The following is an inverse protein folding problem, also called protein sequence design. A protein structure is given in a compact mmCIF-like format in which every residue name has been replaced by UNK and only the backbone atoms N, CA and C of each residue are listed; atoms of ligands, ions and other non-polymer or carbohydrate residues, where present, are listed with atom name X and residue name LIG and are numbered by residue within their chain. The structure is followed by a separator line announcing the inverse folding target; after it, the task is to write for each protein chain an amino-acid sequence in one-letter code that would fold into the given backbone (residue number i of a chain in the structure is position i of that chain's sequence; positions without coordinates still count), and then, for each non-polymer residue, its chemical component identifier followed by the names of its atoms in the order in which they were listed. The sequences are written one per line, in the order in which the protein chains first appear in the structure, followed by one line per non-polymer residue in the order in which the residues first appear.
data_IF_413806326273
#
_entry.id   IF_413806326273
#
_cell.length_a   1.000
_cell.length_b   1.000
_cell.length_c   1.000
_cell.angle_alpha   90.00
_cell.angle_beta   90.00
_cell.angle_gamma   90.00
#
_symmetry.space_group_name_H-M   'P 1'
#
loop_
_entity.id
_entity.type
_entity.pdbx_description
1 polymer ?
#
# COMPACT_ATOMS: atom_id res chain seq x y z
N UNK A 1 -3.29 -5.95 28.81
CA UNK A 1 -2.78 -4.32 28.72
C UNK A 1 -4.32 -4.54 27.98
N UNK A 2 -4.90 -3.33 27.92
CA UNK A 2 -5.98 -3.24 27.06
C UNK A 2 -5.98 -2.28 26.28
N UNK A 3 -6.58 -2.79 24.48
CA UNK A 3 -6.34 -1.84 23.31
C UNK A 3 -6.36 -0.37 23.22
N UNK A 4 -6.97 0.45 24.58
CA UNK A 4 -6.84 1.81 24.76
C UNK A 4 -5.64 2.32 25.56
N UNK A 5 -5.08 1.81 25.62
CA UNK A 5 -3.56 1.98 26.63
C UNK A 5 -2.25 1.89 25.81
N UNK A 6 -2.42 1.07 24.48
CA UNK A 6 -1.02 0.96 23.80
C UNK A 6 -0.76 1.92 23.76
N UNK A 7 0.72 1.49 23.78
CA UNK A 7 2.03 3.29 23.72
C UNK A 7 2.65 2.71 22.71
N UNK A 8 3.03 3.70 21.53
CA UNK A 8 4.10 3.03 20.60
C UNK A 8 5.18 3.94 21.00
N UNK A 9 6.43 3.60 19.85
CA UNK A 9 7.58 4.30 19.72
C UNK A 9 7.80 4.22 18.46
N UNK A 10 8.63 5.37 17.90
CA UNK A 10 9.13 5.58 16.20
C UNK A 10 10.77 5.47 16.96
N UNK A 11 11.12 4.80 15.96
CA UNK A 11 12.58 4.38 15.88
C UNK A 11 13.05 4.45 14.25
N UNK A 12 13.92 5.21 14.14
CA UNK A 12 14.68 5.54 13.11
C UNK A 12 15.96 5.05 12.79
N UNK A 13 16.25 4.22 11.87
CA UNK A 13 17.17 3.32 11.33
C UNK A 13 17.63 4.88 9.82
N UNK A 14 19.25 4.91 10.12
CA UNK A 14 19.76 5.76 9.05
C UNK A 14 20.24 5.30 8.34
N UNK A 15 20.37 5.93 6.90
CA UNK A 15 21.09 5.69 5.82
C UNK A 15 22.94 5.43 6.55
N UNK A 16 23.40 4.47 6.54
CA UNK A 16 24.74 4.27 6.78
C UNK A 16 26.11 5.36 6.48
N UNK A 17 25.82 5.82 5.07
CA UNK A 17 26.83 6.72 4.72
C UNK A 17 26.49 8.24 4.76
N UNK A 18 24.95 8.32 4.76
CA UNK A 18 24.97 9.88 5.24
C UNK A 18 25.16 10.77 6.56
N UNK A 19 25.79 11.13 6.62
CA UNK A 19 26.10 11.92 8.31
C UNK A 19 25.12 13.55 8.44
N UNK A 20 25.21 13.78 6.74
CA UNK A 20 24.25 15.29 7.25
C UNK A 20 22.82 15.37 7.66
N UNK A 21 22.43 16.16 8.13
CA UNK A 21 20.98 15.97 8.81
C UNK A 21 20.63 15.31 9.74
N UNK A 22 21.72 14.60 10.15
CA UNK A 22 21.43 13.43 11.26
C UNK A 22 21.24 14.13 12.61
N UNK A 23 22.13 15.16 12.90
CA UNK A 23 22.39 15.90 14.22
C UNK A 23 20.95 16.78 14.37
N UNK A 24 20.44 17.60 13.12
CA UNK A 24 19.24 18.29 12.95
C UNK A 24 18.06 16.89 13.44
N UNK A 25 17.34 16.26 12.87
CA UNK A 25 16.57 15.18 13.33
C UNK A 25 16.65 14.79 14.60
N UNK A 26 17.67 14.51 15.17
CA UNK A 26 17.83 13.69 16.47
C UNK A 26 17.21 15.32 17.40
N UNK A 27 17.91 16.32 17.14
CA UNK A 27 17.45 17.78 17.99
C UNK A 27 15.83 17.94 17.70
N UNK A 28 15.27 17.57 16.46
CA UNK A 28 13.43 17.68 15.97
C UNK A 28 13.10 16.37 17.10
N UNK A 29 13.68 15.46 17.02
CA UNK A 29 13.19 14.17 17.85
C UNK A 29 12.89 14.56 19.69
N UNK A 30 13.83 15.24 19.96
CA UNK A 30 13.98 15.60 21.26
C UNK A 30 12.34 16.66 21.34
N UNK A 31 12.14 17.85 20.75
CA UNK A 31 11.49 18.47 20.22
C UNK A 31 10.68 18.23 20.61
N UNK A 32 9.96 17.24 19.61
CA UNK A 32 8.52 16.36 19.25
C UNK A 32 8.23 15.61 20.56
N UNK A 33 9.52 14.68 20.82
CA UNK A 33 9.03 13.52 22.28
C UNK A 33 8.61 14.46 23.08
N UNK A 34 9.24 15.63 23.64
CA UNK A 34 8.70 16.38 24.26
C UNK A 34 7.09 16.87 24.28
N UNK A 35 6.63 17.90 23.05
CA UNK A 35 5.73 17.84 22.59
C UNK A 35 4.46 17.00 22.68
N UNK A 36 4.97 15.66 22.64
CA UNK A 36 3.95 14.48 22.67
C UNK A 36 3.58 14.02 23.64
N UNK A 37 4.44 14.09 24.56
CA UNK A 37 4.86 13.63 26.56
C UNK A 37 5.29 12.05 26.33
N UNK A 38 6.38 11.87 25.47
CA UNK A 38 7.11 10.94 24.76
C UNK A 38 8.45 10.82 25.11
N UNK A 39 9.10 9.68 25.25
CA UNK A 39 10.74 9.84 25.86
C UNK A 39 11.49 9.74 24.57
N UNK A 40 12.50 10.83 24.68
CA UNK A 40 13.63 10.49 23.28
C UNK A 40 15.04 9.44 24.17
N UNK A 41 15.35 8.55 23.43
CA UNK A 41 16.62 7.71 23.81
C UNK A 41 17.09 7.34 22.80
N UNK A 42 18.23 7.13 23.15
CA UNK A 42 18.94 6.40 22.10
C UNK A 42 19.49 4.83 22.22
N UNK A 43 19.43 3.83 21.51
CA UNK A 43 19.58 2.16 21.84
C UNK A 43 21.12 2.34 21.27
N UNK A 44 21.82 0.79 22.10
CA UNK A 44 22.72 0.76 22.16
C UNK A 44 23.79 0.90 20.79
N UNK A 45 23.00 0.74 19.58
CA UNK A 45 23.31 1.15 18.17
C UNK A 45 23.40 2.60 18.08
N UNK A 46 22.90 3.46 18.54
CA UNK A 46 22.85 5.12 18.78
C UNK A 46 22.05 5.56 17.66
N UNK A 47 20.44 4.63 17.87
CA UNK A 47 19.54 4.38 16.95
C UNK A 47 18.67 5.87 17.53
N UNK A 48 17.77 6.90 17.17
CA UNK A 48 17.30 7.54 18.34
C UNK A 48 15.75 6.50 17.70
N UNK A 49 15.13 7.12 19.11
CA UNK A 49 13.93 6.43 19.65
C UNK A 49 12.98 7.25 20.24
N UNK A 50 11.78 7.35 20.06
CA UNK A 50 10.62 8.48 21.14
C UNK A 50 9.60 7.54 21.07
N UNK A 51 9.90 7.31 22.64
CA UNK A 51 8.83 6.47 23.30
C UNK A 51 7.62 6.37 23.54
N UNK A 52 6.46 5.81 24.00
CA UNK A 52 5.39 6.46 25.05
C UNK A 52 4.32 7.43 24.44
N UNK A 53 4.24 6.85 23.15
CA UNK A 53 3.21 8.03 22.11
C UNK A 53 1.94 7.25 22.30
N UNK A 54 0.83 8.25 22.51
CA UNK A 54 -0.47 7.58 21.98
C UNK A 54 -0.20 7.35 20.57
N UNK A 55 -2.20 6.93 20.49
CA UNK A 55 -2.00 6.45 19.01
C UNK A 55 -2.44 7.52 18.34
N UNK A 56 -3.00 8.70 19.11
CA UNK A 56 -3.09 9.90 18.95
C UNK A 56 -2.33 10.69 17.78
N UNK A 57 -1.34 10.62 19.08
CA UNK A 57 0.26 10.97 19.07
C UNK A 57 1.23 10.99 17.79
N UNK A 58 0.94 9.79 17.05
CA UNK A 58 1.76 9.17 16.40
C UNK A 58 1.33 9.58 15.31
N UNK A 59 0.72 10.11 14.60
CA UNK A 59 1.01 10.44 13.49
C UNK A 59 1.10 11.70 13.41
N UNK A 60 0.50 12.32 14.93
CA UNK A 60 0.75 14.04 14.37
C UNK A 60 2.73 14.17 14.86
N UNK A 61 3.55 12.88 15.37
CA UNK A 61 4.40 13.01 15.92
C UNK A 61 5.48 13.11 14.52
N UNK A 62 5.12 12.28 13.22
CA UNK A 62 5.50 11.76 12.02
C UNK A 62 5.41 12.80 10.98
N UNK A 63 4.32 13.73 11.17
CA UNK A 63 3.99 15.30 10.04
C UNK A 63 4.70 16.01 10.85
N UNK A 64 5.34 16.33 12.21
CA UNK A 64 5.76 17.13 12.84
C UNK A 64 7.86 16.69 12.23
N UNK A 65 7.80 15.49 12.36
CA UNK A 65 9.01 15.15 11.91
C UNK A 65 9.57 14.95 10.07
N UNK A 66 8.56 15.94 9.63
CA UNK A 66 8.19 15.30 8.11
C UNK A 66 8.46 13.84 7.55
N UNK A 67 8.00 13.25 8.44
CA UNK A 67 7.90 11.93 7.66
C UNK A 67 6.48 11.38 7.20
N UNK A 68 5.84 12.23 6.08
CA UNK A 68 4.76 12.31 5.18
C UNK A 68 4.35 11.30 4.52
N UNK A 69 3.21 10.99 4.07
CA UNK A 69 3.00 9.73 3.07
C UNK A 69 3.22 11.33 1.55
N UNK A 70 4.58 10.55 0.60
CA UNK A 70 4.50 11.75 -0.81
C UNK A 70 5.39 12.44 -0.39
N UNK A 71 5.94 12.92 0.78
CA UNK A 71 6.99 13.75 1.28
C UNK A 71 7.78 13.30 1.07
N UNK A 72 9.41 14.71 0.91
CA UNK A 72 10.70 14.15 1.30
C UNK A 72 10.69 14.00 2.21
N UNK A 73 11.34 12.76 2.23
CA UNK A 73 11.71 12.51 4.28
C UNK A 73 12.93 12.72 4.00
N UNK A 74 13.69 13.51 5.42
CA UNK A 74 15.12 13.17 5.69
C UNK A 74 15.92 12.69 4.84
N UNK A 75 16.89 13.46 4.16
CA UNK A 75 17.88 12.62 3.14
C UNK A 75 18.86 11.24 3.93
N UNK A 76 18.81 11.59 5.29
CA UNK A 76 19.48 10.96 6.10
C UNK A 76 18.99 9.51 6.83
N UNK A 77 17.76 9.41 6.56
CA UNK A 77 16.43 8.45 6.97
C UNK A 77 16.45 7.37 6.00
N UNK A 78 17.10 6.11 6.63
CA UNK A 78 16.74 4.89 5.79
C UNK A 78 15.22 4.55 5.91
N UNK A 79 14.30 4.06 7.04
CA UNK A 79 13.50 3.74 7.39
C UNK A 79 12.68 4.18 8.86
N UNK A 80 11.92 4.14 8.93
CA UNK A 80 11.03 4.64 10.47
C UNK A 80 10.05 3.70 10.96
N UNK A 81 10.47 3.04 11.80
CA UNK A 81 9.51 1.93 12.50
C UNK A 81 8.47 2.05 13.30
N UNK A 82 7.67 1.87 13.23
CA UNK A 82 6.32 2.36 14.47
C UNK A 82 6.72 0.63 15.87
N UNK A 83 6.65 0.77 16.50
CA UNK A 83 6.91 -0.43 17.31
C UNK A 83 5.76 -0.34 17.88
N UNK A 84 4.63 -1.91 18.76
CA UNK A 84 4.36 -1.95 19.53
C UNK A 84 4.98 -2.31 20.80
N UNK A 85 4.11 -2.66 22.41
CA UNK A 85 4.52 -3.13 22.99
C UNK A 85 4.38 -4.64 23.05
N UNK A 86 3.66 -4.84 22.22
CA UNK A 86 3.50 -6.28 21.67
C UNK A 86 4.38 -6.86 20.07
N UNK A 87 4.55 -8.17 19.93
CA UNK A 87 5.22 -8.47 18.97
C UNK A 87 4.93 -8.04 16.98
N UNK A 88 4.41 -6.44 17.11
CA UNK A 88 3.85 -6.21 15.97
C UNK A 88 4.46 -4.37 15.58
N UNK A 89 5.31 -4.76 14.23
CA UNK A 89 5.77 -2.90 14.25
C UNK A 89 5.60 -3.18 12.41
N UNK A 90 5.70 -1.55 12.45
CA UNK A 90 5.41 -0.99 11.37
C UNK A 90 6.80 -0.25 10.60
N UNK A 91 7.22 -0.84 9.39
CA UNK A 91 8.07 -0.22 8.83
C UNK A 91 8.61 0.98 7.85
N UNK A 92 8.27 2.05 7.90
CA UNK A 92 8.08 3.31 7.10
C UNK A 92 9.09 3.36 6.10
N UNK A 93 8.83 3.16 4.80
CA UNK A 93 9.61 3.83 3.67
C UNK A 93 9.34 5.00 3.25
N UNK A 94 9.67 5.89 2.17
CA UNK A 94 9.08 6.99 1.40
C UNK A 94 7.74 6.49 0.51
N UNK A 95 7.70 5.60 -0.07
CA UNK A 95 6.62 4.95 -0.58
C UNK A 95 5.99 3.88 -0.01
N UNK A 96 6.05 4.10 1.53
CA UNK A 96 4.79 3.15 2.02
C UNK A 96 5.28 2.44 3.09
N UNK A 97 4.21 1.41 3.91
CA UNK A 97 4.62 0.68 5.58
C UNK A 97 4.71 -0.32 5.03
N UNK A 98 5.14 -1.24 5.80
CA UNK A 98 5.05 -2.71 6.30
C UNK A 98 5.06 -2.79 7.05
N UNK A 99 3.73 -3.92 7.55
CA UNK A 99 3.58 -4.39 9.24
C UNK A 99 4.00 -6.22 9.10
N UNK A 100 4.58 -5.75 10.45
CA UNK A 100 5.52 -7.31 10.21
C UNK A 100 4.63 -7.76 11.66
N UNK A 101 4.27 -9.12 12.02
CA UNK A 101 4.11 -9.72 13.05
C UNK A 101 5.15 -10.38 13.73
N UNK A 102 5.36 -11.02 14.69
CA UNK A 102 6.54 -11.68 15.53
C UNK A 102 7.62 -11.87 14.95
N UNK A 103 8.21 -13.23 14.52
CA UNK A 103 9.26 -13.03 13.75
C UNK A 103 10.13 -13.02 12.65
N UNK A 104 9.31 -11.35 12.54
CA UNK A 104 9.14 -11.00 10.90
C UNK A 104 8.45 -11.26 9.94
N UNK A 105 7.13 -11.75 10.24
CA UNK A 105 6.31 -12.59 9.07
C UNK A 105 5.41 -11.38 8.79
N UNK A 106 5.56 -10.93 7.83
CA UNK A 106 4.19 -9.95 6.75
C UNK A 106 3.17 -10.17 7.40
N UNK A 107 2.90 -8.91 7.25
CA UNK A 107 0.87 -8.72 8.29
C UNK A 107 0.35 -8.25 6.96
N UNK A 108 0.69 -7.22 6.65
CA UNK A 108 0.05 -6.20 5.72
C UNK A 108 1.01 -4.96 4.90
N UNK A 109 0.48 -4.09 3.94
CA UNK A 109 0.98 -3.24 3.63
C UNK A 109 0.20 -2.01 3.51
N UNK A 110 0.55 -0.66 4.08
CA UNK A 110 -0.31 0.65 4.31
C UNK A 110 0.29 1.69 3.82
N UNK A 111 -0.05 2.14 2.68
CA UNK A 111 -0.01 3.53 1.83
C UNK A 111 0.60 4.82 2.62
N UNK A 112 -0.67 4.81 3.73
CA UNK A 112 -0.17 6.14 4.74
C UNK A 112 0.03 5.44 6.18
N UNK A 113 0.83 6.53 7.04
CA UNK A 113 1.08 6.18 8.45
C UNK A 113 0.20 5.82 9.59
N UNK A 114 -1.40 6.78 8.76
CA UNK A 114 -2.51 6.32 10.18
C UNK A 114 -3.08 5.33 9.71
N UNK A 115 -3.27 4.56 8.59
CA UNK A 115 -3.87 3.29 7.98
C UNK A 115 -2.86 2.26 8.68
N UNK A 116 -1.49 2.26 8.23
CA UNK A 116 -0.49 1.41 9.55
C UNK A 116 -0.87 1.37 10.49
N UNK A 117 -0.85 2.07 11.32
CA UNK A 117 -1.44 2.33 12.63
C UNK A 117 -2.65 1.92 13.24
N UNK A 118 -3.52 2.38 12.26
CA UNK A 118 -5.25 1.45 12.43
C UNK A 118 -4.95 0.43 12.35
N UNK A 119 -4.91 -0.64 11.33
CA UNK A 119 -4.51 -2.13 11.30
C UNK A 119 -3.94 -2.73 12.30
N UNK A 120 -2.32 -2.32 12.74
CA UNK A 120 -1.79 -2.67 14.06
C UNK A 120 -2.48 -2.50 15.33
N UNK A 121 -3.26 -1.33 15.58
CA UNK A 121 -4.35 -0.66 16.61
C UNK A 121 -5.70 -2.65 16.36
N UNK A 122 -5.89 -2.97 15.15
CA UNK A 122 -6.86 -4.05 15.04
C UNK A 122 -6.17 -5.33 15.30
N UNK A 123 -4.99 -5.23 15.10
CA UNK A 123 -4.75 -6.81 15.29
C UNK A 123 -4.16 -6.73 16.68
N UNK A 124 -3.48 -5.70 17.48
CA UNK A 124 -3.18 -5.73 19.15
C UNK A 124 -4.36 -5.64 19.58
N UNK A 125 -5.65 -5.32 19.33
CA UNK A 125 -6.72 -5.17 19.93
C UNK A 125 -7.58 -7.22 19.90
N UNK A 126 -7.66 -7.07 18.45
CA UNK A 126 -8.13 -8.47 18.25
C UNK A 126 -7.47 -9.77 19.38
N UNK A 127 -6.05 -9.66 19.35
CA UNK A 127 -5.55 -10.85 20.43
C UNK A 127 -5.55 -10.24 21.64
N UNK A 128 -5.72 -9.40 22.43
CA UNK A 128 -5.65 -9.29 23.81
C UNK A 128 -7.32 -9.28 24.07
N UNK A 129 -7.97 -9.18 23.24
CA UNK A 129 -9.46 -9.82 23.50
C UNK A 129 -10.05 -11.09 23.48
N UNK A 130 -8.80 -11.74 22.84
CA UNK A 130 -9.08 -13.58 22.13
C UNK A 130 -7.97 -14.24 23.11
N UNK A 131 -6.55 -13.76 23.72
CA UNK A 131 -5.56 -14.16 24.48
C UNK A 131 -6.29 -14.98 24.83
N UNK A 132 -5.29 -16.31 25.50
CA UNK A 132 -5.87 -17.05 26.65
C UNK A 132 -4.14 -17.49 27.29
N UNK A 133 -3.89 -16.73 28.09
CA UNK A 133 -2.37 -16.78 29.05
C UNK A 133 -1.51 -17.03 27.81
N UNK A 134 -1.18 -16.71 26.67
CA UNK A 134 -0.19 -17.32 25.40
C UNK A 134 0.35 -16.19 24.95
N UNK A 135 1.50 -16.26 24.29
CA UNK A 135 1.87 -14.85 23.75
C UNK A 135 0.87 -14.61 22.09
N UNK A 136 1.47 -13.33 21.57
CA UNK A 136 1.04 -13.40 20.04
C UNK A 136 1.41 -14.13 19.40
N UNK A 137 2.83 -14.64 19.57
CA UNK A 137 2.75 -15.63 18.29
C UNK A 137 2.00 -17.38 18.67
N UNK A 138 2.00 -17.44 19.82
CA UNK A 138 1.39 -18.73 20.22
C UNK A 138 -0.14 -18.94 19.69
N UNK A 139 -1.01 -17.76 20.14
CA UNK A 139 -2.29 -17.61 19.58
C UNK A 139 -2.53 -17.51 18.39
N UNK A 140 -1.20 -16.45 17.06
CA UNK A 140 -1.72 -16.69 15.71
C UNK A 140 -1.17 -18.01 15.53
N UNK A 141 -0.34 -18.90 16.39
CA UNK A 141 0.01 -20.19 15.44
C UNK A 141 -1.31 -21.18 16.12
N UNK A 142 -1.87 -20.74 16.76
CA UNK A 142 -3.07 -21.68 17.54
C UNK A 142 -4.45 -21.34 16.34
N UNK A 143 -4.46 -20.84 16.23
CA UNK A 143 -5.51 -19.76 14.63
C UNK A 143 -5.29 -20.58 13.78
N UNK A 144 -4.15 -20.09 13.78
CA UNK A 144 -3.34 -20.23 11.83
C UNK A 144 -3.30 -18.62 11.65
N UNK A 145 -2.32 -18.52 10.78
CA UNK A 145 -1.81 -16.84 10.27
C UNK A 145 -3.38 -16.12 9.72
N UNK A 146 -3.26 -17.30 8.39
CA UNK A 146 -4.60 -16.14 7.44
C UNK A 146 -5.69 -16.08 8.72
N UNK A 147 -6.11 -17.01 9.16
CA UNK A 147 -7.49 -16.72 10.26
C UNK A 147 -7.22 -15.30 10.76
N UNK A 148 -6.21 -15.29 12.05
CA UNK A 148 -5.89 -13.85 12.38
C UNK A 148 -5.91 -12.65 11.38
N UNK A 149 -5.02 -13.09 10.04
CA UNK A 149 -4.77 -12.22 8.96
C UNK A 149 -6.29 -11.76 8.68
N UNK A 150 -6.86 -12.81 8.17
CA UNK A 150 -8.35 -12.36 7.70
C UNK A 150 -9.59 -11.59 8.66
N UNK A 151 -9.34 -12.13 9.69
CA UNK A 151 -9.99 -11.40 10.55
C UNK A 151 -9.49 -9.83 10.87
N UNK A 152 -8.45 -9.82 10.98
CA UNK A 152 -8.02 -8.25 11.55
C UNK A 152 -7.91 -7.51 10.08
N UNK A 153 -8.18 -8.11 8.76
CA UNK A 153 -7.94 -7.33 7.66
C UNK A 153 -9.17 -7.08 7.31
N UNK A 154 -10.25 -7.96 7.98
CA UNK A 154 -11.90 -7.88 7.55
C UNK A 154 -11.91 -8.79 6.50
N UNK A 155 -11.50 -9.58 6.19
CA UNK A 155 -11.72 -10.88 5.43
C UNK A 155 -12.25 -11.65 5.41
N UNK A 156 -12.32 -12.17 6.53
CA UNK A 156 -13.23 -12.96 7.16
C UNK A 156 -14.92 -13.07 6.65
N UNK A 157 -15.41 -14.02 6.11
CA UNK A 157 -16.61 -13.91 6.12
C UNK A 157 -17.80 -13.52 7.03
N UNK A 158 -17.79 -12.31 6.78
CA UNK A 158 -18.84 -12.24 7.99
C UNK A 158 -20.18 -12.25 7.73
N UNK A 159 -20.73 -13.30 8.64
CA UNK A 159 -22.08 -14.07 8.99
C UNK A 159 -23.14 -12.47 9.07
N UNK A 160 -23.90 -12.43 7.95
CA UNK A 160 -24.01 -10.69 7.94
C UNK A 160 -24.48 -9.80 8.90
N UNK A 161 -23.73 -9.26 8.59
CA UNK A 161 -24.46 -7.56 8.81
C UNK A 161 -23.52 -6.59 8.55
N UNK A 162 -23.29 -5.99 7.65
CA UNK A 162 -22.15 -5.10 6.80
C UNK A 162 -21.55 -3.85 8.12
N UNK A 163 -20.17 -3.31 7.99
CA UNK A 163 -19.84 -2.19 7.07
C UNK A 163 -18.74 -2.04 7.92
N UNK A 164 -17.77 -1.52 6.48
CA UNK A 164 -16.60 -0.77 6.58
C UNK A 164 -16.00 -1.03 4.89
N UNK A 165 -16.50 0.17 4.04
CA UNK A 165 -16.41 0.10 2.63
C UNK A 165 -14.69 0.17 2.24
N UNK A 166 -14.17 -1.48 1.82
CA UNK A 166 -13.37 -1.42 1.04
C UNK A 166 -13.50 -0.76 -0.72
N UNK A 167 -12.33 0.09 -0.99
CA UNK A 167 -12.63 0.77 -1.84
C UNK A 167 -12.45 0.03 -3.41
N UNK A 168 -12.08 -1.45 -3.33
CA UNK A 168 -12.56 -2.19 -4.13
C UNK A 168 -13.20 -3.15 -4.31
N UNK A 169 -13.92 -3.58 -3.35
CA UNK A 169 -15.03 -4.61 -2.89
C UNK A 169 -14.19 -5.61 -2.27
N UNK A 170 -15.19 -6.52 -1.75
CA UNK A 170 -15.10 -8.18 -1.45
C UNK A 170 -15.67 -9.46 -2.05
N UNK A 171 -14.94 -9.13 -3.28
CA UNK A 171 -15.82 -10.22 -4.11
C UNK A 171 -14.80 -11.44 -4.02
N UNK A 172 -15.52 -12.40 -3.63
CA UNK A 172 -14.77 -13.80 -4.02
C UNK A 172 -15.61 -14.40 -5.09
N UNK A 173 -15.08 -15.13 -6.20
CA UNK A 173 -15.34 -15.54 -7.46
C UNK A 173 -16.82 -15.79 -8.29
N UNK A 174 -17.64 -15.89 -6.94
CA UNK A 174 -19.11 -15.63 -7.15
C UNK A 174 -19.97 -14.85 -6.88
N UNK A 175 -19.41 -13.55 -6.06
CA UNK A 175 -19.94 -12.58 -5.61
C UNK A 175 -20.18 -11.66 -6.97
N UNK A 176 -21.73 -11.28 -6.51
CA UNK A 176 -22.57 -10.35 -8.01
C UNK A 176 -21.64 -8.97 -7.45
N UNK A 177 -20.61 -8.43 -6.89
CA UNK A 177 -20.07 -7.53 -6.79
C UNK A 177 -18.81 -7.95 -7.63
N UNK A 178 -18.24 -8.80 -8.09
CA UNK A 178 -16.73 -7.99 -8.85
C UNK A 178 -17.68 -7.97 -10.42
N UNK A 179 -16.72 -7.11 -11.07
CA UNK A 179 -16.88 -6.57 -12.13
C UNK A 179 -16.85 -7.70 -13.14
N UNK A 180 -17.13 -7.93 -14.54
CA UNK A 180 -17.01 -9.01 -15.36
C UNK A 180 -15.86 -8.62 -16.11
N UNK A 181 -15.34 -9.59 -16.28
CA UNK A 181 -14.05 -9.26 -17.15
C UNK A 181 -14.08 -10.22 -18.46
N UNK A 182 -14.24 -9.67 -19.56
CA UNK A 182 -14.31 -10.09 -20.71
C UNK A 182 -13.25 -10.22 -21.00
N UNK A 183 -12.80 -10.93 -22.67
CA UNK A 183 -11.82 -10.95 -23.63
C UNK A 183 -11.76 -9.78 -24.17
N UNK A 184 -10.47 -8.91 -23.72
CA UNK A 184 -9.72 -7.97 -24.77
C UNK A 184 -10.50 -6.28 -23.21
N UNK A 185 -10.98 -6.54 -22.55
CA UNK A 185 -11.20 -5.91 -21.20
C UNK A 185 -9.86 -5.42 -20.60
N UNK A 186 -9.40 -4.68 -20.75
CA UNK A 186 -8.29 -4.07 -19.47
C UNK A 186 -8.74 -4.65 -17.94
N UNK A 187 -7.41 -5.07 -17.41
CA UNK A 187 -7.55 -5.49 -15.64
C UNK A 187 -7.07 -4.52 -15.07
N UNK A 188 -8.26 -4.22 -13.24
CA UNK A 188 -8.62 -3.58 -12.97
C UNK A 188 -7.57 -4.30 -11.29
N UNK A 189 -7.64 -3.22 -10.45
CA UNK A 189 -7.65 -3.57 -9.57
C UNK A 189 -8.30 -4.29 -8.49
N UNK A 190 -10.04 -4.49 -8.82
CA UNK A 190 -11.10 -5.24 -8.46
C UNK A 190 -11.39 -6.34 -8.80
N UNK A 191 -10.87 -6.54 -9.98
CA UNK A 191 -11.02 -8.11 -10.97
C UNK A 191 -10.25 -9.13 -10.21
N UNK A 192 -11.18 -10.44 -10.03
CA UNK A 192 -10.57 -11.67 -9.13
C UNK A 192 -9.69 -11.81 -10.06
N UNK A 193 -8.17 -13.00 -8.88
CA UNK A 193 -7.26 -13.37 -9.85
C UNK A 193 -7.84 -14.52 -10.74
N UNK A 194 -8.26 -15.38 -10.03
CA UNK A 194 -8.66 -16.52 -11.00
C UNK A 194 -9.80 -16.34 -11.91
N UNK A 195 -10.35 -15.04 -12.27
CA UNK A 195 -11.11 -14.47 -13.56
C UNK A 195 -10.14 -13.84 -14.87
N UNK A 196 -9.12 -12.93 -14.55
CA UNK A 196 -7.74 -12.99 -15.24
C UNK A 196 -7.50 -13.78 -15.72
N UNK A 197 -7.24 -15.36 -14.97
CA UNK A 197 -6.79 -16.49 -15.23
C UNK A 197 -7.44 -17.35 -16.49
N UNK A 198 -8.19 -16.80 -16.07
CA UNK A 198 -9.83 -18.21 -16.62
C UNK A 198 -9.67 -17.10 -18.29
N UNK A 199 -9.84 -16.04 -18.09
CA UNK A 199 -10.08 -15.04 -19.41
C UNK A 199 -8.68 -14.93 -20.24
N UNK A 200 -7.10 -14.33 -19.58
CA UNK A 200 -6.04 -14.39 -19.53
C UNK A 200 -5.10 -15.45 -18.93
N UNK A 201 -5.07 -17.04 -19.38
CA UNK A 201 -4.48 -17.89 -19.05
C UNK A 201 -2.85 -17.56 -19.23
N UNK A 202 -2.20 -16.45 -19.67
CA UNK A 202 -1.03 -16.50 -19.81
C UNK A 202 -0.28 -15.33 -18.88
N UNK A 203 -1.72 -14.63 -17.97
CA UNK A 203 -1.43 -14.31 -16.64
C UNK A 203 -0.98 -15.01 -15.45
N UNK A 204 -1.21 -16.32 -15.28
CA UNK A 204 -1.15 -17.35 -14.81
C UNK A 204 0.59 -17.37 -14.40
N UNK A 205 1.34 -17.63 -14.95
CA UNK A 205 3.06 -17.37 -15.53
C UNK A 205 3.51 -16.14 -14.66
N UNK A 206 2.88 -14.98 -15.85
CA UNK A 206 3.60 -13.71 -15.00
C UNK A 206 3.21 -12.93 -14.09
N UNK A 207 2.23 -13.71 -12.93
CA UNK A 207 1.77 -13.02 -11.67
C UNK A 207 2.56 -14.43 -10.71
N UNK A 208 3.15 -15.31 -11.19
CA UNK A 208 4.19 -16.18 -10.56
C UNK A 208 5.65 -15.49 -11.03
N UNK A 209 5.65 -15.14 -11.81
CA UNK A 209 7.17 -14.56 -11.91
C UNK A 209 7.16 -13.66 -11.09
N UNK A 210 6.12 -12.35 -11.04
CA UNK A 210 6.08 -11.15 -9.98
C UNK A 210 6.52 -11.94 -7.96
N UNK A 211 5.91 -12.93 -8.24
CA UNK A 211 6.15 -13.48 -6.80
C UNK A 211 4.66 -13.91 -5.97
N UNK A 212 3.34 -14.30 -6.92
CA UNK A 212 2.32 -14.86 -6.45
C UNK A 212 2.43 -16.10 -6.69
N UNK A 213 3.06 -16.77 -6.17
CA UNK A 213 3.32 -18.13 -6.51
C UNK A 213 1.96 -18.99 -6.13
N UNK A 214 1.25 -18.64 -5.06
CA UNK A 214 -0.38 -19.28 -5.11
C UNK A 214 -1.45 -19.05 -6.08
N UNK A 215 -0.97 -18.37 -7.03
CA UNK A 215 -1.75 -18.16 -8.44
C UNK A 215 -2.34 -19.83 -8.73
N UNK A 216 -3.40 -19.93 -8.70
CA UNK A 216 -4.46 -21.06 -9.27
C UNK A 216 -4.36 -22.48 -7.63
N UNK A 217 -4.16 -21.71 -6.88
CA UNK A 217 -4.49 -22.29 -5.19
C UNK A 217 -5.83 -21.89 -4.91
N UNK A 218 -6.65 -22.64 -3.73
CA UNK A 218 -7.80 -22.07 -3.46
C UNK A 218 -8.11 -20.56 -2.68
N UNK A 219 -6.80 -19.61 -3.09
CA UNK A 219 -6.88 -18.62 -1.94
C UNK A 219 -6.84 -17.90 -3.35
N UNK A 220 -6.61 -18.14 -4.50
CA UNK A 220 -6.95 -17.27 -5.76
C UNK A 220 -8.39 -16.95 -6.16
N UNK A 221 -9.02 -18.21 -5.67
CA UNK A 221 -10.55 -17.72 -6.13
C UNK A 221 -11.26 -16.86 -4.86
N UNK A 222 -10.75 -16.34 -3.91
CA UNK A 222 -11.41 -15.54 -2.76
C UNK A 222 -10.67 -14.01 -2.91
N UNK A 223 -9.79 -13.63 -3.67
CA UNK A 223 -8.92 -12.44 -4.03
C UNK A 223 -9.40 -11.56 -5.02
N UNK A 224 -9.16 -10.24 -5.10
CA UNK A 224 -8.83 -9.24 -5.91
C UNK A 224 -7.44 -9.23 -6.52
N UNK A 225 -7.06 -8.75 -7.74
CA UNK A 225 -5.89 -8.00 -7.95
C UNK A 225 -4.70 -7.18 -6.69
N UNK A 226 -5.58 -6.37 -5.95
CA UNK A 226 -5.20 -5.28 -5.17
C UNK A 226 -4.94 -6.12 -3.96
N UNK A 227 -6.02 -6.60 -3.52
CA UNK A 227 -5.44 -7.63 -2.10
C UNK A 227 -4.34 -8.84 -2.18
N UNK A 228 -4.39 -9.71 -3.68
CA UNK A 228 -2.97 -10.23 -3.72
C UNK A 228 -1.81 -9.49 -3.81
N UNK A 229 -1.71 -8.44 -4.16
CA UNK A 229 -0.13 -7.52 -4.24
C UNK A 229 0.01 -7.00 -2.95
N UNK A 230 -1.13 -6.36 -2.83
CA UNK A 230 -0.66 -6.22 -0.92
C UNK A 230 -0.87 -7.33 0.08
N UNK A 231 -1.00 -8.32 -0.53
CA UNK A 231 -1.07 -9.46 0.20
C UNK A 231 0.60 -9.75 0.30
N UNK A 232 1.13 -9.76 -0.64
CA UNK A 232 2.64 -10.17 -0.97
C UNK A 232 3.60 -8.52 -0.79
N UNK A 233 3.34 -7.14 -0.67
CA UNK A 233 3.73 -6.16 -0.22
C UNK A 233 4.46 -5.37 -1.99
N UNK A 234 3.45 -5.93 -2.74
CA UNK A 234 3.76 -5.46 -4.32
C UNK A 234 2.62 -4.28 -5.32
N UNK A 235 3.53 -3.51 -5.85
CA UNK A 235 2.73 -2.30 -6.28
C UNK A 235 1.77 -2.73 -7.26
N UNK A 236 0.53 -2.83 -7.18
CA UNK A 236 -0.71 -3.60 -8.31
C UNK A 236 -0.66 -2.75 -9.29
N UNK A 237 -0.14 -1.36 -9.56
CA UNK A 237 -0.37 -0.54 -10.29
C UNK A 237 0.65 -0.53 -11.33
N UNK A 238 1.87 -1.22 -10.61
CA UNK A 238 2.85 -1.47 -11.88
C UNK A 238 2.41 -2.65 -12.73
N UNK A 239 2.23 -3.71 -11.90
CA UNK A 239 1.21 -5.01 -12.24
C UNK A 239 0.40 -5.13 -13.46
N UNK A 240 -1.08 -4.02 -12.78
CA UNK A 240 -2.13 -3.88 -14.08
C UNK A 240 -1.18 -3.06 -14.87
N UNK A 241 -0.17 -2.27 -15.04
CA UNK A 241 0.50 -1.60 -16.34
C UNK A 241 1.01 -2.71 -17.23
N UNK A 242 1.61 -3.62 -16.94
CA UNK A 242 2.22 -4.72 -17.88
C UNK A 242 1.37 -5.63 -18.20
N UNK A 243 0.71 -6.04 -17.23
CA UNK A 243 -0.99 -6.58 -17.86
C UNK A 243 -1.49 -6.13 -18.53
N UNK A 244 -1.81 -4.74 -18.68
CA UNK A 244 -2.84 -4.53 -19.82
C UNK A 244 -1.81 -3.69 -20.76
N UNK A 245 -0.64 -3.59 -20.92
CA UNK A 245 0.28 -3.81 -22.15
C UNK A 245 0.33 -4.92 -22.93
N UNK A 246 0.54 -6.10 -22.25
CA UNK A 246 0.36 -7.47 -22.58
C UNK A 246 -1.04 -7.42 -23.35
N UNK A 247 -2.23 -7.18 -22.92
CA UNK A 247 -3.90 -7.14 -23.31
C UNK A 247 -3.17 -6.09 -24.88
N UNK A 248 -3.23 -5.08 -24.28
CA UNK A 248 -2.50 -3.80 -25.64
C UNK A 248 -2.08 -4.22 -27.00
N UNK A 249 -1.05 -5.05 -26.65
CA UNK A 249 -0.48 -5.46 -27.57
C UNK A 249 -1.07 -7.13 -28.17
N UNK A 250 -1.38 -7.98 -27.21
CA UNK A 250 -2.43 -9.42 -27.96
C UNK A 250 -4.03 -8.51 -28.32
N UNK A 251 -4.82 -7.84 -28.22
CA UNK A 251 -5.86 -6.94 -29.06
C UNK A 251 -5.39 -6.46 -29.56
N UNK A 252 -4.31 -5.85 -30.08
CA UNK A 252 -3.70 -4.39 -30.72
C UNK A 252 -4.53 -2.92 -31.29
N UNK A 253 -4.72 -2.82 -29.54
CA UNK A 253 -5.38 -1.54 -29.10
C UNK A 253 -4.63 -1.05 -27.97
N UNK A 254 -4.73 0.58 -27.96
CA UNK A 254 -4.40 1.41 -27.52
C UNK A 254 -4.55 1.06 -26.25
N UNK A 255 -3.49 1.60 -25.24
CA UNK A 255 -3.83 1.49 -23.68
C UNK A 255 -4.33 3.11 -23.25
N UNK A 256 -3.81 3.83 -23.26
CA UNK A 256 -4.78 5.05 -23.34
C UNK A 256 -5.48 6.01 -24.27
N UNK A 257 -6.41 6.58 -24.90
CA UNK A 257 -6.74 7.82 -26.09
C UNK A 257 -7.39 8.53 -25.24
N UNK A 258 -7.42 9.89 -26.14
CA UNK A 258 -8.00 10.96 -25.81
C UNK A 258 -9.40 11.38 -25.09
N UNK A 259 -10.22 10.09 -25.24
CA UNK A 259 -11.30 9.82 -24.37
C UNK A 259 -10.83 9.22 -22.87
N UNK A 260 -10.08 8.50 -22.53
CA UNK A 260 -9.97 8.35 -21.44
C UNK A 260 -9.89 9.25 -20.53
N UNK A 261 -10.64 8.98 -19.49
CA UNK A 261 -10.83 9.96 -18.42
C UNK A 261 -9.72 10.11 -17.34
N UNK A 262 -9.90 11.04 -16.38
CA UNK A 262 -8.58 11.75 -15.32
C UNK A 262 -8.65 10.20 -14.22
N UNK A 263 -9.93 9.92 -13.92
CA UNK A 263 -10.31 8.92 -13.34
C UNK A 263 -9.52 7.15 -13.69
N UNK A 264 -9.51 6.85 -14.93
CA UNK A 264 -8.97 6.01 -14.93
C UNK A 264 -7.25 6.07 -14.53
N UNK A 265 -6.83 7.34 -15.12
CA UNK A 265 -5.35 6.95 -14.50
C UNK A 265 -4.86 7.34 -13.64
N UNK A 266 -6.01 8.04 -12.39
CA UNK A 266 -5.80 7.54 -11.07
C UNK A 266 -6.18 6.22 -10.35
N UNK A 267 -6.92 5.75 -11.04
CA UNK A 267 -7.41 4.09 -10.39
C UNK A 267 -6.51 3.14 -11.07
N UNK A 268 -5.92 3.27 -12.29
CA UNK A 268 -5.35 2.19 -13.07
C UNK A 268 -3.88 2.37 -13.03
N UNK A 269 -3.36 4.03 -13.70
CA UNK A 269 -2.25 4.11 -13.70
C UNK A 269 -1.61 5.08 -13.25
N UNK A 270 -2.02 5.58 -12.01
CA UNK A 270 -1.27 6.63 -10.70
C UNK A 270 0.23 7.35 -11.14
N UNK A 271 0.78 6.33 -11.54
CA UNK A 271 2.66 6.35 -12.18
C UNK A 271 2.71 7.32 -12.94
N UNK A 272 1.17 7.57 -14.19
CA UNK A 272 1.83 8.60 -14.76
C UNK A 272 1.28 10.05 -14.64
N UNK A 273 0.84 10.17 -13.27
CA UNK A 273 1.07 11.79 -13.08
C UNK A 273 2.03 12.34 -12.98
N UNK A 274 2.81 12.02 -13.24
CA UNK A 274 4.58 12.50 -13.22
C UNK A 274 4.88 12.97 -14.53
N UNK A 275 4.33 12.40 -15.55
CA UNK A 275 3.99 12.83 -17.35
C UNK A 275 3.49 13.73 -17.03
N UNK A 276 2.37 14.10 -16.73
CA UNK A 276 0.91 14.80 -16.77
C UNK A 276 1.29 16.64 -16.13
N UNK A 277 2.29 16.14 -15.11
CA UNK A 277 2.51 17.23 -14.70
C UNK A 277 4.25 18.02 -15.32
N UNK A 278 5.02 16.66 -16.12
CA UNK A 278 6.30 17.40 -16.92
C UNK A 278 5.35 17.73 -17.74
N UNK A 279 4.37 17.62 -18.23
CA UNK A 279 3.77 18.28 -19.60
C UNK A 279 3.09 19.70 -19.38
N UNK A 280 3.25 20.08 -18.10
CA UNK A 280 2.10 20.84 -17.49
C UNK A 280 0.91 21.24 -17.43
N UNK A 281 0.44 19.46 -17.54
CA UNK A 281 -1.05 19.68 -17.63
C UNK A 281 -2.03 19.93 -16.34
N UNK A 282 -2.67 20.49 -16.22
CA UNK A 282 -3.38 20.80 -14.63
C UNK A 282 -4.54 19.67 -14.74
N UNK A 283 -4.42 19.38 -12.81
CA UNK A 283 -5.49 18.85 -12.83
C UNK A 283 -6.70 19.17 -12.99
N UNK A 284 -7.67 18.61 -13.65
CA UNK A 284 -9.24 18.90 -13.63
C UNK A 284 -9.75 19.29 -12.38
N UNK A 285 -11.32 19.61 -12.44
CA UNK A 285 -11.42 19.73 -11.29
C UNK A 285 -13.31 18.80 -11.24
N UNK A 286 -13.01 18.07 -12.19
CA UNK A 286 -14.09 17.00 -12.68
C UNK A 286 -13.05 15.87 -13.56
N UNK A 287 -13.20 14.39 -12.08
CA UNK A 287 -11.98 13.24 -12.38
C UNK A 287 -12.61 12.56 -13.59
N UNK A 288 -13.68 13.00 -14.52
CA UNK A 288 -14.49 12.39 -15.65
C UNK A 288 -13.82 13.34 -16.77
N UNK A 289 -12.95 14.17 -16.41
CA UNK A 289 -12.76 14.80 -18.11
C UNK A 289 -11.38 14.03 -18.64
N UNK A 290 -11.87 13.97 -19.92
CA UNK A 290 -10.94 13.25 -20.79
C UNK A 290 -9.63 13.88 -21.12
N UNK A 291 -8.75 13.13 -21.03
CA UNK A 291 -6.75 13.29 -21.44
C UNK A 291 -6.91 14.58 -22.63
N UNK A 292 -8.04 14.47 -23.84
CA UNK A 292 -7.97 15.22 -25.20
C UNK A 292 -8.44 16.53 -24.63
N UNK A 293 -9.49 16.50 -23.72
CA UNK A 293 -9.95 17.90 -23.17
C UNK A 293 -8.48 18.98 -22.27
N UNK A 294 -8.14 17.55 -21.46
CA UNK A 294 -7.41 18.46 -20.43
C UNK A 294 -5.68 18.93 -21.23
N UNK A 295 -5.34 18.17 -22.11
CA UNK A 295 -4.54 18.69 -23.47
C UNK A 295 -4.70 19.82 -24.18
N UNK A 296 -6.08 19.83 -24.44
CA UNK A 296 -6.71 20.90 -25.05
C UNK A 296 -6.50 22.29 -23.99
N UNK A 297 -7.00 21.93 -22.94
CA UNK A 297 -7.27 23.59 -22.16
C UNK A 297 -5.72 24.14 -21.75
N UNK A 298 -4.95 23.11 -21.77
CA UNK A 298 -3.49 23.64 -21.48
C UNK A 298 -2.50 23.71 -22.83
N UNK A 299 -3.26 23.34 -24.05
CA UNK A 299 -2.37 24.05 -24.88
C UNK A 299 -1.44 22.68 -25.47
N UNK A 300 -1.57 21.30 -24.99
CA UNK A 300 -0.25 20.54 -25.31
C UNK A 300 -0.95 19.71 -26.70
N UNK A 301 -0.14 18.88 -26.57
CA UNK A 301 -0.27 18.10 -27.81
C UNK A 301 -0.39 16.67 -27.26
N UNK A 302 -1.58 16.00 -27.67
CA UNK A 302 -2.73 14.62 -26.86
C UNK A 302 -1.40 13.69 -27.28
N UNK A 303 -1.20 13.47 -28.63
CA UNK A 303 -0.64 12.68 -29.03
C UNK A 303 1.12 12.35 -28.47
N UNK A 304 1.49 13.39 -28.33
CA UNK A 304 2.95 13.74 -27.51
C UNK A 304 2.37 12.70 -26.08
N UNK A 305 1.60 13.37 -25.36
CA UNK A 305 0.77 13.20 -24.09
C UNK A 305 1.16 11.63 -23.90
N UNK A 306 0.62 11.02 -24.54
CA UNK A 306 0.09 9.49 -24.87
C UNK A 306 1.26 8.55 -25.28
N UNK A 307 1.95 9.44 -26.20
CA UNK A 307 2.95 8.60 -26.39
C UNK A 307 4.48 8.31 -25.28
N UNK A 308 4.27 9.06 -24.47
CA UNK A 308 4.85 9.89 -23.49
C UNK A 308 4.72 8.38 -22.15
N UNK A 309 3.22 8.60 -22.04
CA UNK A 309 2.73 8.08 -21.00
C UNK A 309 2.70 6.39 -21.03
N UNK A 310 2.61 6.26 -22.89
CA UNK A 310 2.96 4.12 -23.24
C UNK A 310 4.71 4.21 -22.89
N UNK A 311 5.49 5.19 -22.97
CA UNK A 311 6.98 5.02 -22.70
C UNK A 311 7.27 5.12 -21.28
N UNK A 312 6.29 5.51 -20.47
CA UNK A 312 6.63 5.14 -19.13
C UNK A 312 5.95 3.93 -18.60
N UNK A 313 5.20 3.21 -18.87
CA UNK A 313 4.34 2.02 -18.64
C UNK A 313 5.58 0.74 -19.00
N UNK A 314 6.31 1.03 -20.27
CA UNK A 314 6.94 0.13 -21.37
C UNK A 314 8.27 0.50 -20.27
N UNK A 315 8.83 1.23 -19.61
CA UNK A 315 9.84 1.34 -19.44
C UNK A 315 10.65 1.08 -18.08
N UNK A 316 9.28 -0.10 -17.40
CA UNK A 316 9.37 -0.90 -16.09
C UNK A 316 10.64 -1.87 -16.58
N UNK A 317 10.83 -1.94 -17.69
CA UNK A 317 12.04 -3.39 -17.63
C UNK A 317 14.17 -3.14 -17.16
N UNK A 318 14.12 -1.68 -17.04
CA UNK A 318 14.98 -1.50 -16.23
C UNK A 318 15.43 -1.08 -15.06
N UNK A 319 15.19 -1.89 -13.71
CA UNK A 319 15.44 -1.81 -12.58
C UNK A 319 16.21 -2.89 -12.01
#
# INVERSE_FOLDING_TARGET
MTADNLTFSLEIDFIPDIQEGRMDLKAKMKEVAAKYAGTYVLDPKARPIISGLSKEDVENALKDLGLQAFGTWPSCILTCTINTPLPLRAVGMSDGWDIYTGKKTFFAFAQFPADALGLMVKACTYYLEHENYQSLEEFIDSIGYETFRDTVLGNAVADGNGSADSFYGNGGWDSPEVPPLAPGDFVRPENNIMQIIEVYPEMGPFLMEYGMSCVGCFVSYDENLWQAAQGHGMDVFEIIGEMNEFIADKYKKPLLTEDTPMETILTMYPQLLTVFQSQNIPMPSDMKTSIGIMCRDAGADVKTLIAKCDERLRSGDEM
#
